data_IF_687665956244
#
_entry.id   IF_687665956244
#
_cell.length_a   1.000
_cell.length_b   1.000
_cell.length_c   1.000
_cell.angle_alpha   90.00
_cell.angle_beta   90.00
_cell.angle_gamma   90.00
#
_symmetry.space_group_name_H-M   'P 1'
#
loop_
_entity.id
_entity.type
_entity.pdbx_description
1 polymer ?
#
# COMPACT_ATOMS: atom_id res chain seq x y z
N UNK A 1 0.87 7.73 21.04
CA UNK A 1 2.14 8.11 20.00
C UNK A 1 1.42 6.69 18.86
N UNK A 2 1.03 7.00 17.82
CA UNK A 2 0.25 6.34 16.60
C UNK A 2 1.12 5.42 16.65
N UNK A 3 2.07 4.94 16.48
CA UNK A 3 3.28 3.50 16.23
C UNK A 3 2.74 2.62 17.63
N UNK A 4 2.43 2.96 18.72
CA UNK A 4 2.04 2.40 20.34
C UNK A 4 0.75 1.71 20.14
N UNK A 5 -0.46 3.03 19.68
CA UNK A 5 -1.70 2.26 19.33
C UNK A 5 -1.72 1.34 18.00
N UNK A 6 -1.10 1.82 16.90
CA UNK A 6 -1.26 0.66 15.99
C UNK A 6 -0.66 -0.82 16.28
N UNK A 7 0.42 -0.90 16.97
CA UNK A 7 1.12 -2.07 17.62
C UNK A 7 0.30 -2.53 18.63
N UNK A 8 -0.76 -1.53 19.79
CA UNK A 8 -1.33 -2.35 20.59
C UNK A 8 -2.48 -3.02 19.67
N UNK A 9 -2.93 -2.60 18.69
CA UNK A 9 -4.26 -3.35 18.16
C UNK A 9 -3.66 -4.31 17.73
N UNK A 10 -2.61 -4.71 16.37
CA UNK A 10 -2.09 -5.67 16.08
C UNK A 10 -1.35 -7.05 16.79
N UNK A 11 -1.37 -6.51 18.24
CA UNK A 11 -1.46 -7.11 18.92
C UNK A 11 -2.21 -8.34 20.16
N UNK A 12 -3.42 -7.21 20.34
CA UNK A 12 -4.24 -7.51 20.78
C UNK A 12 -5.35 -8.36 19.79
N UNK A 13 -5.83 -8.19 18.31
CA UNK A 13 -6.55 -8.89 17.00
C UNK A 13 -5.75 -9.88 16.73
N UNK A 14 -4.67 -9.65 16.66
CA UNK A 14 -3.43 -10.67 15.75
C UNK A 14 -3.86 -10.28 14.41
N UNK A 15 -4.12 -9.14 14.06
CA UNK A 15 -4.04 -8.31 12.77
C UNK A 15 -3.05 -7.45 12.28
N UNK A 16 -2.76 -7.49 11.26
CA UNK A 16 -1.83 -6.36 10.61
C UNK A 16 -2.19 -5.21 10.33
N UNK A 17 -1.62 -4.14 10.52
CA UNK A 17 -3.04 -2.85 9.73
C UNK A 17 -2.06 -2.11 8.57
N UNK A 18 -2.56 -1.53 7.88
CA UNK A 18 -2.51 -1.57 6.52
C UNK A 18 -2.80 -0.05 6.18
N UNK A 19 -2.19 1.39 5.74
CA UNK A 19 -2.72 2.31 5.75
C UNK A 19 -2.81 2.74 4.16
N UNK A 20 -3.67 2.93 3.61
CA UNK A 20 -4.14 3.76 2.21
C UNK A 20 -3.64 5.46 2.40
N UNK A 21 -2.96 5.95 2.85
CA UNK A 21 -2.48 7.33 3.35
C UNK A 21 -2.80 8.65 1.75
N UNK A 22 -3.53 8.77 1.46
CA UNK A 22 -3.61 9.71 0.02
C UNK A 22 -3.73 11.17 0.62
N UNK A 23 -3.19 11.44 1.99
CA UNK A 23 -2.88 13.00 2.00
C UNK A 23 -1.59 13.56 2.22
N UNK A 24 -0.48 11.76 2.37
CA UNK A 24 0.21 12.17 3.21
C UNK A 24 0.80 11.86 4.96
N UNK A 25 -0.16 12.59 5.26
CA UNK A 25 -0.10 13.60 6.54
C UNK A 25 0.32 12.56 7.60
N UNK A 26 -0.05 11.10 7.30
CA UNK A 26 0.53 9.64 8.60
C UNK A 26 2.26 9.47 7.93
N UNK A 27 2.53 9.94 6.76
CA UNK A 27 4.00 9.34 6.66
C UNK A 27 5.06 9.37 7.18
N UNK A 28 4.98 10.55 7.69
CA UNK A 28 6.09 11.26 8.62
C UNK A 28 6.41 10.27 9.57
N UNK A 29 5.35 9.92 10.31
CA UNK A 29 5.41 9.33 11.70
C UNK A 29 5.10 7.96 11.54
N UNK A 30 5.22 7.39 10.76
CA UNK A 30 4.73 5.86 10.40
C UNK A 30 5.71 5.03 9.83
N UNK A 31 6.46 3.94 10.07
CA UNK A 31 7.27 3.33 9.37
C UNK A 31 7.01 2.89 8.23
N UNK A 32 7.42 2.65 6.56
CA UNK A 32 6.93 2.48 5.83
C UNK A 32 6.29 1.35 5.28
N UNK A 33 6.57 0.43 6.26
CA UNK A 33 5.89 -1.02 6.00
C UNK A 33 4.25 -0.98 6.48
N UNK A 34 3.93 -0.02 7.43
CA UNK A 34 2.36 0.31 7.28
C UNK A 34 1.32 1.11 6.16
N UNK A 35 2.46 1.32 5.18
CA UNK A 35 2.28 1.86 4.15
C UNK A 35 1.55 0.70 2.69
N UNK A 36 1.86 -0.17 3.19
CA UNK A 36 2.03 -1.92 2.02
C UNK A 36 1.21 -2.86 2.56
N UNK A 37 0.39 -3.46 2.26
CA UNK A 37 -0.37 -4.76 2.07
C UNK A 37 1.05 -6.05 2.38
N UNK A 38 1.58 -5.97 2.94
CA UNK A 38 2.80 -6.84 3.71
C UNK A 38 2.54 -8.16 4.13
N UNK A 39 1.21 -8.32 3.99
CA UNK A 39 1.15 -9.82 4.34
C UNK A 39 1.69 -10.88 3.04
N UNK A 40 1.64 -12.40 3.72
CA UNK A 40 2.43 -12.80 2.65
C UNK A 40 1.50 -13.57 1.60
N UNK A 41 0.40 -13.12 1.80
CA UNK A 41 -1.30 -13.63 1.07
C UNK A 41 -1.11 -12.93 -0.10
N UNK A 42 -1.26 -11.42 0.44
CA UNK A 42 -1.17 -10.00 -0.36
C UNK A 42 -0.17 -10.10 -1.39
N UNK A 43 0.95 -10.30 -1.00
CA UNK A 43 2.04 -10.53 -2.06
C UNK A 43 2.42 -11.58 -2.91
N UNK A 44 1.72 -12.49 -2.23
CA UNK A 44 1.33 -13.62 -3.89
C UNK A 44 0.41 -13.46 -4.58
N UNK A 45 -0.62 -12.89 -4.23
CA UNK A 45 -1.81 -12.07 -5.15
C UNK A 45 -0.96 -11.10 -5.97
N UNK A 46 -0.61 -10.09 -5.30
CA UNK A 46 0.28 -8.71 -6.01
C UNK A 46 1.42 -9.42 -6.89
N UNK A 47 2.12 -10.28 -6.71
CA UNK A 47 3.26 -10.85 -7.68
C UNK A 47 2.15 -11.65 -8.94
N UNK A 48 1.08 -11.99 -8.88
CA UNK A 48 0.09 -12.67 -9.91
C UNK A 48 -0.30 -11.97 -10.88
N UNK A 49 -0.97 -12.24 -11.78
CA UNK A 49 -1.90 -11.59 -13.04
C UNK A 49 -3.02 -10.99 -12.39
N UNK A 50 -3.45 -11.58 -11.32
CA UNK A 50 -4.62 -11.15 -10.34
C UNK A 50 -4.05 -9.65 -9.87
N UNK A 51 -2.90 -9.40 -9.56
CA UNK A 51 -2.67 -7.78 -8.73
C UNK A 51 -3.46 -6.82 -9.37
N UNK A 52 -3.99 -6.72 -10.82
CA UNK A 52 -4.90 -5.78 -11.36
C UNK A 52 -6.20 -5.73 -10.04
N UNK A 53 -7.02 -6.57 -9.90
CA UNK A 53 -7.90 -7.03 -8.82
C UNK A 53 -7.86 -6.00 -7.70
N UNK A 54 -6.43 -6.47 -7.01
CA UNK A 54 -6.27 -6.16 -5.51
C UNK A 54 -6.32 -4.28 -6.18
N UNK A 55 -5.80 -3.82 -7.07
CA UNK A 55 -5.64 -2.51 -7.34
C UNK A 55 -6.75 -1.82 -7.19
N UNK A 56 -7.31 -2.53 -8.45
CA UNK A 56 -9.23 -1.63 -8.85
C UNK A 56 -9.83 -1.59 -7.53
N UNK A 57 -10.02 -3.17 -6.62
CA UNK A 57 -10.78 -2.73 -5.52
C UNK A 57 -10.23 -1.13 -4.45
N UNK A 58 -8.95 -1.64 -4.11
CA UNK A 58 -8.48 -1.05 -2.85
C UNK A 58 -8.57 0.77 -3.65
N UNK A 59 -7.79 1.21 -4.64
CA UNK A 59 -7.78 2.24 -4.62
C UNK A 59 -8.14 3.05 -5.71
N UNK A 60 -9.70 2.01 -6.57
CA UNK A 60 -10.34 3.03 -7.31
C UNK A 60 -11.78 2.36 -6.16
N UNK A 61 -12.35 1.68 -5.90
CA UNK A 61 -14.02 1.29 -6.23
C UNK A 61 -13.95 1.33 -4.57
N UNK A 62 -12.80 0.78 -3.70
CA UNK A 62 -13.11 1.17 -2.64
C UNK A 62 -12.74 2.64 -1.87
N UNK A 63 -12.23 3.51 -2.43
CA UNK A 63 -11.87 4.88 -1.80
C UNK A 63 -13.50 5.64 -2.59
N UNK A 64 -14.13 5.12 -3.39
CA UNK A 64 -15.35 6.19 -3.68
C UNK A 64 -16.82 5.07 -2.02
N UNK A 65 -16.82 3.85 -2.17
CA UNK A 65 -17.84 3.30 -1.38
C UNK A 65 -17.75 3.60 0.25
N UNK A 66 -16.24 3.57 0.58
CA UNK A 66 -15.83 4.18 1.75
C UNK A 66 -16.24 5.68 2.50
N UNK A 67 -16.51 6.22 1.48
CA UNK A 67 -16.95 7.54 2.08
C UNK A 67 -18.44 7.94 2.22
N UNK A 68 -19.46 6.67 1.76
CA UNK A 68 -20.72 6.77 2.46
C UNK A 68 -20.60 5.24 3.60
N UNK A 69 -19.56 5.11 3.95
CA UNK A 69 -19.87 4.41 5.17
C UNK A 69 -18.53 4.66 6.08
N UNK A 70 -18.70 5.91 6.85
CA UNK A 70 -17.99 6.47 7.20
C UNK A 70 -17.45 5.41 9.01
N UNK A 71 -18.40 4.82 9.46
CA UNK A 71 -18.21 3.65 10.56
C UNK A 71 -17.18 2.57 9.81
N UNK A 72 -16.67 2.78 8.44
CA UNK A 72 -16.34 1.66 7.81
C UNK A 72 -16.62 0.24 7.83
N UNK A 73 -16.71 -0.90 7.15
CA UNK A 73 -17.12 -1.80 7.38
C UNK A 73 -16.30 -3.41 7.51
N UNK A 74 -16.92 -4.63 7.13
CA UNK A 74 -16.12 -5.43 7.05
C UNK A 74 -16.45 -6.06 5.40
N UNK A 75 -14.99 -6.70 4.89
CA UNK A 75 -15.54 -7.02 3.43
C UNK A 75 -14.78 -8.22 2.97
N UNK A 76 -14.48 -8.79 2.06
CA UNK A 76 -14.37 -10.19 1.46
C UNK A 76 -13.37 -9.13 0.24
N UNK A 77 -12.46 -9.24 0.29
CA UNK A 77 -11.37 -8.71 -0.99
C UNK A 77 -11.58 -9.72 -1.85
N UNK A 78 -11.12 -9.61 -3.39
CA UNK A 78 -11.59 -10.47 -4.23
C UNK A 78 -10.72 -11.43 -4.33
N UNK A 79 -9.43 -12.24 -3.43
CA UNK A 79 -9.02 -12.86 -3.02
C UNK A 79 -9.76 -14.10 -1.81
N UNK A 80 -10.95 -13.46 -1.73
CA UNK A 80 -11.92 -14.41 -0.84
C UNK A 80 -11.51 -14.02 0.88
N UNK A 81 -10.80 -13.48 1.13
CA UNK A 81 -10.21 -13.19 2.51
C UNK A 81 -10.81 -11.96 3.28
N UNK A 82 -11.09 -12.31 4.20
CA UNK A 82 -11.72 -11.21 5.30
C UNK A 82 -10.79 -9.80 5.51
N UNK A 83 -11.33 -9.05 5.34
CA UNK A 83 -10.42 -7.66 5.58
C UNK A 83 -11.59 -6.69 6.57
N UNK A 84 -11.19 -5.56 7.42
CA UNK A 84 -11.77 -4.47 7.90
C UNK A 84 -11.33 -3.74 7.81
N UNK A 85 -12.26 -2.34 6.91
CA UNK A 85 -11.90 -1.07 6.41
C UNK A 85 -12.16 -0.06 7.88
N UNK A 86 -11.81 0.80 7.96
CA UNK A 86 -12.07 2.50 8.45
C UNK A 86 -11.96 3.10 7.81
N UNK A 87 -12.47 4.56 7.31
CA UNK A 87 -11.76 5.59 6.86
C UNK A 87 -11.56 6.70 7.74
N UNK A 88 -10.17 7.49 7.26
CA UNK A 88 -10.27 8.16 8.31
C UNK A 88 -10.53 10.43 7.18
N UNK A 89 -11.28 10.74 7.42
CA UNK A 89 -12.19 11.95 7.05
C UNK A 89 -11.74 13.03 7.91
N UNK A 90 -11.31 14.03 7.18
CA UNK A 90 -11.17 15.47 7.55
C UNK A 90 -12.21 15.98 6.67
N UNK A 91 -13.00 17.00 7.25
CA UNK A 91 -13.61 17.76 6.64
C UNK A 91 -14.71 17.43 5.57
N UNK A 92 -15.42 15.93 5.83
CA UNK A 92 -15.60 15.46 5.02
C UNK A 92 -14.97 14.78 3.64
N UNK A 93 -13.71 14.90 3.44
CA UNK A 93 -12.70 14.39 2.72
C UNK A 93 -11.71 12.92 3.15
N UNK A 94 -11.72 12.74 2.41
CA UNK A 94 -11.03 11.26 2.50
C UNK A 94 -9.40 11.78 2.73
N UNK A 95 -9.01 11.42 3.98
CA UNK A 95 -7.47 11.30 4.03
C UNK A 95 -6.45 10.19 3.94
N UNK A 96 -7.40 9.14 4.61
CA UNK A 96 -6.62 7.81 4.67
C UNK A 96 -7.21 6.18 5.18
N UNK A 97 -7.18 5.49 4.88
CA UNK A 97 -8.12 4.38 4.76
C UNK A 97 -7.35 3.21 5.59
N UNK A 98 -7.19 3.11 6.90
CA UNK A 98 -7.05 1.72 7.54
C UNK A 98 -7.62 0.56 6.65
N UNK A 99 -7.30 -0.59 6.99
CA UNK A 99 -7.30 -1.74 6.54
C UNK A 99 -6.80 -2.86 7.64
N UNK A 100 -7.63 -3.70 8.37
CA UNK A 100 -6.79 -4.67 9.02
C UNK A 100 -7.09 -6.00 8.09
N UNK A 101 -6.54 -7.22 8.62
CA UNK A 101 -6.58 -8.19 8.17
C UNK A 101 -5.27 -9.47 8.35
N UNK A 102 -5.23 -10.46 7.54
CA UNK A 102 -6.61 -10.91 7.48
C UNK A 102 -6.74 -12.68 7.43
N UNK A 103 -8.06 -12.60 7.49
CA UNK A 103 -8.68 -13.66 8.02
C UNK A 103 -9.66 -14.57 7.11
N UNK A 104 -9.92 -15.48 7.31
CA UNK A 104 -10.54 -16.42 6.30
C UNK A 104 -12.53 -16.50 7.17
N UNK A 105 -13.03 -16.20 6.22
CA UNK A 105 -14.71 -15.93 6.21
C UNK A 105 -15.52 -17.29 6.93
N UNK A 106 -15.78 -17.12 8.06
CA UNK A 106 -16.83 -18.51 8.10
C UNK A 106 -17.61 -18.42 7.24
N UNK A 107 -18.78 -19.53 7.41
CA UNK A 107 -19.94 -19.52 6.57
C UNK A 107 -21.00 -18.43 6.71
N UNK A 108 -21.11 -17.95 7.49
CA UNK A 108 -22.17 -17.34 8.57
C UNK A 108 -21.88 -15.91 7.53
N UNK A 109 -20.44 -15.73 7.79
CA UNK A 109 -20.03 -14.06 7.74
C UNK A 109 -20.01 -14.12 5.82
N UNK A 110 -19.59 -15.19 5.57
CA UNK A 110 -19.65 -15.01 3.95
C UNK A 110 -20.80 -14.85 3.48
N UNK A 111 -22.34 -15.48 4.06
CA UNK A 111 -23.60 -15.31 3.85
C UNK A 111 -23.80 -13.67 3.85
N UNK A 112 -23.60 -12.87 4.75
CA UNK A 112 -23.90 -11.77 5.08
C UNK A 112 -22.92 -11.00 3.93
N UNK A 113 -21.57 -11.10 3.81
CA UNK A 113 -20.59 -10.29 3.01
C UNK A 113 -20.19 -10.38 1.25
N UNK A 114 -21.32 -11.37 0.89
CA UNK A 114 -21.25 -11.91 -0.46
C UNK A 114 -21.30 -10.69 -1.73
N UNK A 115 -21.81 -9.83 -1.39
CA UNK A 115 -21.70 -8.61 -2.33
C UNK A 115 -21.26 -7.43 -2.63
N UNK A 116 -20.18 -7.41 -1.90
CA UNK A 116 -19.24 -5.76 -1.52
C UNK A 116 -17.78 -6.09 -2.95
N UNK A 117 -17.80 -7.62 -3.65
CA UNK A 117 -16.70 -7.96 -4.46
C UNK A 117 -18.07 -8.23 -6.05
N UNK A 118 -18.10 -7.11 -6.82
CA UNK A 118 -18.51 -7.33 -8.19
C UNK A 118 -17.04 -8.20 -9.42
N UNK A 119 -16.12 -8.33 -8.90
CA UNK A 119 -15.22 -8.53 -9.01
C UNK A 119 -15.17 -10.61 -9.42
N UNK A 120 -14.93 -11.06 -10.57
CA UNK A 120 -15.15 -12.33 -10.09
C UNK A 120 -13.90 -13.10 -9.49
N UNK A 121 -14.48 -13.67 -8.34
CA UNK A 121 -13.63 -14.27 -7.01
C UNK A 121 -12.67 -15.46 -8.05
N UNK A 122 -11.32 -15.31 -8.31
CA UNK A 122 -9.93 -15.94 -8.42
C UNK A 122 -9.72 -16.30 -7.40
N UNK A 123 -9.79 -17.46 -6.83
CA UNK A 123 -8.65 -18.24 -5.77
C UNK A 123 -7.21 -18.53 -6.35
N UNK A 124 -6.65 -17.60 -5.74
CA UNK A 124 -5.04 -17.75 -6.30
C UNK A 124 -4.33 -18.80 -5.49
N UNK A 125 -5.16 -19.07 -4.48
CA UNK A 125 -4.41 -20.32 -3.55
C UNK A 125 -4.22 -21.56 -3.74
N UNK A 126 -2.86 -22.40 -4.04
CA UNK A 126 -2.80 -24.01 -3.51
C UNK A 126 -3.67 -24.40 -2.55
N UNK A 127 -3.67 -25.87 -2.50
CA UNK A 127 -4.05 -26.79 -1.45
C UNK A 127 -2.94 -26.82 -0.25
N UNK A 128 -1.75 -26.19 -0.98
CA UNK A 128 -0.55 -26.00 0.54
C UNK A 128 -0.54 -24.84 0.75
N UNK A 129 -1.56 -23.75 0.28
CA UNK A 129 -1.35 -22.64 0.83
C UNK A 129 -2.03 -22.48 2.10
N UNK A 130 -0.73 -22.07 3.79
CA UNK A 130 -1.03 -21.97 4.73
C UNK A 130 -2.24 -20.92 5.00
N UNK A 131 -3.64 -21.17 4.81
CA UNK A 131 -4.47 -19.86 5.00
C UNK A 131 -4.44 -19.76 6.37
N UNK A 132 -5.14 -17.89 6.95
CA UNK A 132 -5.37 -17.37 7.99
C UNK A 132 -6.43 -18.11 8.91
N UNK A 133 -6.54 -18.29 9.76
CA UNK A 133 -7.70 -18.60 11.09
C UNK A 133 -9.33 -18.43 10.39
N UNK A 134 -9.98 -18.29 10.19
CA UNK A 134 -11.78 -18.23 10.04
C UNK A 134 -11.36 -17.22 11.76
N UNK A 135 -12.59 -16.49 11.27
CA UNK A 135 -13.63 -15.61 12.11
C UNK A 135 -14.77 -15.50 12.03
N UNK A 136 -15.67 -15.38 13.59
CA UNK A 136 -16.54 -15.73 13.41
C UNK A 136 -17.56 -14.07 13.80
N UNK A 137 -18.77 -14.26 13.82
CA UNK A 137 -19.35 -12.92 13.88
C UNK A 137 -19.73 -11.65 14.60
N UNK A 138 -19.32 -12.48 15.71
CA UNK A 138 -18.73 -11.53 16.92
C UNK A 138 -17.85 -10.83 17.15
N UNK A 139 -16.45 -11.97 16.98
CA UNK A 139 -15.00 -11.72 16.97
C UNK A 139 -15.01 -10.84 15.76
N UNK A 140 -15.31 -10.73 14.41
CA UNK A 140 -15.24 -9.54 13.35
C UNK A 140 -15.92 -8.46 13.56
N UNK A 141 -17.14 -8.38 14.62
CA UNK A 141 -17.56 -7.21 14.81
C UNK A 141 -16.59 -6.06 16.19
N UNK A 142 -16.20 -7.11 17.01
CA UNK A 142 -15.01 -6.49 17.87
C UNK A 142 -14.24 -5.77 17.14
N UNK A 143 -13.46 -6.93 16.08
CA UNK A 143 -11.99 -5.81 15.20
C UNK A 143 -12.83 -5.05 14.37
N UNK A 144 -13.80 -4.95 13.88
CA UNK A 144 -14.04 -3.60 13.78
C UNK A 144 -14.26 -2.31 14.24
N UNK A 145 -15.19 -2.36 15.87
CA UNK A 145 -14.96 -1.70 16.51
C UNK A 145 -13.61 -1.19 17.13
N UNK A 146 -12.90 -1.87 17.52
CA UNK A 146 -11.51 -1.96 17.81
C UNK A 146 -10.81 -0.96 16.65
N UNK A 147 -10.94 -1.49 15.52
CA UNK A 147 -10.27 -0.52 14.31
C UNK A 147 -10.76 1.13 14.09
N UNK A 148 -12.16 1.05 14.41
CA UNK A 148 -12.66 2.64 14.57
C UNK A 148 -12.39 3.33 15.55
N UNK A 149 -11.87 2.60 16.97
CA UNK A 149 -11.48 3.60 18.03
C UNK A 149 -9.91 3.67 17.45
N UNK A 150 -9.38 2.57 16.49
CA UNK A 150 -7.74 2.85 16.73
C UNK A 150 -7.82 4.29 15.24
N UNK A 151 -9.00 4.00 14.70
CA UNK A 151 -8.49 5.02 13.58
C UNK A 151 -9.35 6.83 14.31
N UNK A 152 -10.06 6.72 14.97
CA UNK A 152 -10.74 7.86 15.92
C UNK A 152 -9.08 8.07 16.63
N UNK A 153 -8.62 7.42 17.23
CA UNK A 153 -7.23 8.19 18.08
C UNK A 153 -6.21 8.86 17.14
N UNK A 154 -6.21 7.85 15.70
CA UNK A 154 -5.06 8.38 14.93
C UNK A 154 -5.77 10.08 13.99
N UNK A 155 -6.89 10.00 13.89
CA UNK A 155 -7.44 11.36 13.61
C UNK A 155 -6.97 12.32 15.05
N UNK A 156 -7.69 12.35 16.14
CA UNK A 156 -7.20 13.20 17.57
C UNK A 156 -5.63 13.49 17.25
N UNK A 157 -4.52 12.32 17.08
CA UNK A 157 -3.33 12.73 17.54
C UNK A 157 -2.71 13.46 16.35
N UNK A 158 -3.31 13.19 14.86
CA UNK A 158 -3.39 14.22 13.57
C UNK A 158 -3.47 15.76 13.84
N UNK A 159 -4.78 16.03 14.70
CA UNK A 159 -5.05 17.27 14.63
C UNK A 159 -4.13 18.06 15.59
N UNK A 160 -4.04 17.44 16.85
CA UNK A 160 -3.08 17.41 17.64
C UNK A 160 -1.69 18.07 17.30
N UNK A 161 -0.89 17.10 16.30
CA UNK A 161 0.29 17.36 15.86
C UNK A 161 0.31 18.31 15.11
N UNK A 162 -0.56 18.76 14.38
CA UNK A 162 -0.50 19.65 12.99
C UNK A 162 -0.78 21.25 13.99
N UNK A 163 -1.44 20.71 15.27
CA UNK A 163 -1.41 22.44 16.03
C UNK A 163 0.21 22.85 16.31
N UNK A 164 0.96 21.62 16.76
CA UNK A 164 2.15 21.66 16.84
C UNK A 164 3.79 21.82 15.69
N UNK A 165 2.69 21.60 14.39
CA UNK A 165 3.86 21.30 13.34
C UNK A 165 3.16 22.56 12.44
N UNK A 166 2.26 23.18 12.51
CA UNK A 166 1.82 24.36 11.42
C UNK A 166 2.18 25.45 12.24
N UNK A 167 3.41 25.68 13.40
CA UNK A 167 3.96 27.19 13.53
C UNK A 167 4.94 27.27 12.58
N UNK A 168 4.35 28.33 11.40
CA UNK A 168 5.18 29.12 10.38
C UNK A 168 6.46 28.78 11.02
N UNK A 169 8.11 27.92 10.53
CA UNK A 169 9.32 28.65 10.56
C UNK A 169 8.98 30.16 9.54
N UNK A 170 8.49 31.04 9.51
CA UNK A 170 8.25 32.36 8.90
C UNK A 170 10.12 32.92 8.16
N UNK A 171 10.01 32.44 6.90
CA UNK A 171 11.13 33.27 6.32
C UNK A 171 10.80 32.89 4.94
N UNK A 172 9.75 33.69 4.53
CA UNK A 172 9.94 34.69 2.94
C UNK A 172 9.69 33.63 1.84
N UNK A 173 8.78 33.43 1.47
CA UNK A 173 8.78 33.64 -0.32
C UNK A 173 7.20 33.90 -0.57
N UNK A 174 6.48 34.72 -0.74
CA UNK A 174 5.22 35.45 -0.40
C UNK A 174 5.48 35.09 -2.22
N UNK A 175 4.01 34.04 -2.69
CA UNK A 175 4.11 33.49 -4.11
C UNK A 175 2.10 33.20 -3.70
N UNK A 176 0.84 34.08 -4.39
CA UNK A 176 -0.23 34.24 -4.34
C UNK A 176 -0.78 33.40 -4.24
N UNK A 177 -2.12 33.43 -3.61
CA UNK A 177 -3.29 32.41 -2.62
C UNK A 177 -3.83 31.57 -4.14
N UNK A 178 -3.40 30.75 -4.71
CA UNK A 178 -3.77 29.54 -5.59
C UNK A 178 -3.14 27.96 -4.96
N UNK A 179 -3.34 28.04 -3.80
CA UNK A 179 -3.30 27.00 -3.22
C UNK A 179 -3.89 25.53 -3.31
N UNK A 180 -4.80 25.55 -3.30
CA UNK A 180 -6.41 24.54 -3.46
C UNK A 180 -5.94 23.37 -4.14
N UNK A 181 -6.23 24.36 -5.76
CA UNK A 181 -6.39 23.55 -6.84
C UNK A 181 -4.73 23.03 -7.19
N UNK A 182 -3.17 23.82 -6.26
CA UNK A 182 -2.56 23.64 -6.82
C UNK A 182 -1.94 22.33 -6.14
N UNK A 183 -2.45 22.26 -4.44
CA UNK A 183 -2.05 21.03 -3.84
C UNK A 183 -2.67 19.54 -4.49
N UNK A 184 -4.16 20.09 -4.66
CA UNK A 184 -5.17 18.59 -5.78
C UNK A 184 -4.29 18.41 -6.72
N UNK A 185 -3.82 18.88 -7.75
CA UNK A 185 -3.05 18.46 -8.91
C UNK A 185 -1.49 18.07 -8.31
N UNK A 186 -1.13 18.36 -7.61
CA UNK A 186 -0.11 17.62 -6.92
C UNK A 186 -0.15 16.05 -6.64
N UNK A 187 -1.05 16.05 -5.49
CA UNK A 187 -1.54 14.37 -4.89
C UNK A 187 -2.25 13.92 -6.20
N UNK A 188 -2.86 14.54 -6.91
CA UNK A 188 -3.51 14.08 -8.32
C UNK A 188 -1.87 13.27 -8.74
N UNK A 189 -1.14 14.08 -9.20
CA UNK A 189 0.19 14.46 -10.22
C UNK A 189 0.97 12.67 -9.43
N UNK A 190 1.04 13.13 -7.68
CA UNK A 190 1.71 11.96 -7.40
C UNK A 190 1.14 10.36 -6.93
N UNK A 191 -0.58 10.39 -7.16
CA UNK A 191 -1.06 9.27 -7.30
C UNK A 191 -0.94 8.36 -8.65
N UNK A 192 -1.04 8.93 -9.88
CA UNK A 192 -0.73 8.60 -10.98
C UNK A 192 1.20 8.46 -11.45
N UNK A 193 1.20 8.72 -10.67
CA UNK A 193 2.91 8.45 -11.18
C UNK A 193 3.06 7.29 -10.16
N UNK A 194 3.05 6.96 -8.94
CA UNK A 194 2.84 5.82 -8.47
C UNK A 194 2.57 4.89 -8.86
N UNK A 195 0.74 5.10 -9.09
CA UNK A 195 0.36 3.43 -9.88
C UNK A 195 0.96 3.40 -11.27
N UNK A 196 1.88 4.36 -12.21
CA UNK A 196 1.93 4.22 -13.17
C UNK A 196 3.57 3.34 -13.03
N UNK A 197 3.97 3.58 -12.33
CA UNK A 197 5.31 2.57 -11.64
C UNK A 197 4.79 1.48 -10.93
N UNK A 198 3.75 0.83 -10.55
CA UNK A 198 3.29 0.21 -9.53
C UNK A 198 3.00 -1.09 -10.83
N UNK A 199 2.49 -0.60 -11.93
CA UNK A 199 1.74 -0.91 -12.69
C UNK A 199 2.89 -1.92 -14.43
N UNK A 200 3.60 -0.96 -14.19
CA UNK A 200 4.33 -0.94 -15.04
C UNK A 200 6.19 -1.09 -14.90
N UNK A 201 6.78 -1.47 -13.59
CA UNK A 201 8.02 -1.44 -13.23
C UNK A 201 8.70 -2.58 -13.35
N UNK A 202 8.16 -3.27 -13.73
CA UNK A 202 8.49 -4.97 -13.89
C UNK A 202 8.48 -4.94 -15.99
N UNK A 203 8.54 -4.18 -16.44
CA UNK A 203 8.38 -3.87 -18.28
C UNK A 203 9.77 -2.91 -18.06
N UNK A 204 10.25 -3.02 -19.47
CA UNK A 204 10.78 -1.59 -19.79
C UNK A 204 10.08 -0.77 -19.56
N UNK A 205 10.00 0.03 -19.00
CA UNK A 205 9.90 1.23 -18.55
C UNK A 205 9.83 2.40 -19.64
N UNK A 206 8.59 2.66 -20.00
CA UNK A 206 7.77 4.06 -20.74
C UNK A 206 7.92 5.41 -19.76
N UNK A 207 8.53 6.39 -20.09
CA UNK A 207 8.41 7.55 -19.32
C UNK A 207 7.69 8.77 -20.46
N UNK A 208 7.89 8.48 -22.06
CA UNK A 208 7.36 9.13 -22.56
C UNK A 208 6.06 9.26 -22.26
N UNK A 209 5.18 7.95 -22.16
CA UNK A 209 3.91 7.11 -21.62
C UNK A 209 3.38 8.26 -20.58
N UNK A 210 4.15 8.11 -19.47
CA UNK A 210 3.91 8.72 -18.19
C UNK A 210 3.77 10.17 -17.87
N UNK A 211 4.70 10.80 -18.85
CA UNK A 211 4.30 12.03 -19.67
C UNK A 211 3.51 12.29 -19.87
N UNK A 212 3.28 11.53 -21.08
CA UNK A 212 1.26 12.18 -21.85
C UNK A 212 0.50 12.10 -21.20
N UNK A 213 0.32 10.70 -20.23
CA UNK A 213 -0.44 10.60 -19.15
C UNK A 213 -1.26 11.66 -17.92
N UNK A 214 0.03 12.72 -17.60
CA UNK A 214 0.32 13.46 -17.25
C UNK A 214 0.33 15.24 -17.87
N UNK A 215 -0.01 14.73 -19.11
CA UNK A 215 -0.23 16.49 -20.17
C UNK A 215 1.25 16.79 -19.66
N UNK A 216 2.65 16.20 -19.61
CA UNK A 216 3.94 16.36 -19.16
C UNK A 216 4.64 16.87 -20.81
N UNK A 217 6.30 17.33 -20.69
CA UNK A 217 6.94 17.10 -21.58
C UNK A 217 7.94 16.02 -20.38
N UNK A 218 8.87 15.37 -20.65
CA UNK A 218 9.81 14.24 -20.45
C UNK A 218 10.81 14.77 -18.98
N UNK A 219 10.99 16.20 -19.88
CA UNK A 219 11.76 16.95 -18.69
C UNK A 219 10.74 18.03 -17.34
N UNK A 220 9.62 17.90 -18.04
CA UNK A 220 9.07 18.43 -16.86
C UNK A 220 8.31 17.69 -15.94
N UNK A 221 8.26 16.15 -16.58
CA UNK A 221 8.05 14.96 -15.43
C UNK A 221 8.82 14.33 -14.90
N UNK A 222 10.52 14.99 -15.11
CA UNK A 222 11.65 14.73 -14.22
C UNK A 222 11.58 15.17 -12.93
N UNK A 223 11.44 16.80 -13.40
CA UNK A 223 11.30 17.96 -12.51
C UNK A 223 10.53 17.81 -11.75
N UNK A 224 9.11 17.30 -11.62
CA UNK A 224 7.92 17.33 -10.81
C UNK A 224 8.21 16.03 -10.44
N UNK A 225 8.66 14.73 -10.64
CA UNK A 225 8.92 13.67 -9.76
C UNK A 225 9.69 13.95 -8.69
N UNK A 226 10.94 14.47 -9.13
CA UNK A 226 12.01 15.74 -8.10
C UNK A 226 11.60 15.79 -7.04
N UNK A 227 10.79 17.01 -7.73
CA UNK A 227 9.68 18.16 -6.77
C UNK A 227 8.44 17.40 -5.38
N UNK A 228 7.72 16.55 -6.06
CA UNK A 228 7.12 15.38 -5.47
C UNK A 228 7.47 14.54 -4.20
N UNK A 229 8.51 13.90 -4.91
CA UNK A 229 9.48 12.50 -4.34
C UNK A 229 10.79 12.65 -3.35
N UNK A 230 11.17 13.88 -4.03
CA UNK A 230 12.71 14.49 -3.39
C UNK A 230 13.45 13.11 -4.22
N UNK A 231 13.75 12.48 -4.75
CA UNK A 231 14.01 11.37 -5.37
C UNK A 231 13.73 11.25 -6.89
N UNK A 232 15.12 10.62 -8.08
CA UNK A 232 14.70 10.81 -9.41
C UNK A 232 13.22 9.42 -9.59
N UNK A 233 13.07 9.66 -10.99
CA UNK A 233 11.98 8.45 -11.29
C UNK A 233 12.90 7.90 -11.48
N UNK A 234 14.23 6.94 -12.03
CA UNK A 234 14.73 6.20 -12.23
C UNK A 234 15.37 5.71 -10.79
N UNK A 235 15.34 5.83 -9.63
CA UNK A 235 15.50 5.52 -8.24
C UNK A 235 14.00 5.17 -8.02
N UNK A 236 12.56 5.95 -8.12
CA UNK A 236 11.21 5.47 -7.98
C UNK A 236 11.56 3.58 -8.54
N UNK A 237 11.48 3.87 -9.66
CA UNK A 237 11.65 2.36 -10.69
C UNK A 237 12.00 1.04 -9.84
N UNK A 238 13.48 1.86 -9.55
CA UNK A 238 14.30 0.48 -9.53
C UNK A 238 13.94 0.35 -7.63
N UNK A 239 13.47 0.81 -6.79
CA UNK A 239 12.76 0.45 -5.64
C UNK A 239 11.83 -0.53 -5.75
N UNK A 240 10.64 0.42 -6.88
CA UNK A 240 9.56 -0.70 -6.83
C UNK A 240 10.03 -2.11 -7.42
N UNK A 241 10.85 -2.35 -7.98
CA UNK A 241 11.62 -3.28 -8.54
C UNK A 241 12.30 -4.21 -7.48
N UNK A 242 13.25 -3.44 -7.04
CA UNK A 242 13.80 -4.40 -5.40
C UNK A 242 12.49 -4.64 -4.55
N UNK A 243 11.50 -4.50 -4.17
CA UNK A 243 10.28 -5.00 -3.38
C UNK A 243 10.14 -5.98 -4.07
N UNK A 244 9.45 -6.14 -5.14
CA UNK A 244 9.32 -7.62 -5.80
C UNK A 244 10.07 -8.41 -5.88
N UNK A 245 11.32 -8.03 -6.25
CA UNK A 245 12.62 -8.95 -5.88
C UNK A 245 12.74 -9.03 -4.43
N UNK A 246 12.63 -8.61 -3.22
CA UNK A 246 12.46 -9.23 -1.91
C UNK A 246 11.31 -10.13 -2.08
N UNK A 247 9.75 -9.54 -2.32
CA UNK A 247 9.02 -10.41 -2.07
C UNK A 247 8.98 -11.87 -2.75
N UNK A 248 9.69 -12.01 -4.23
CA UNK A 248 9.74 -13.26 -4.83
C UNK A 248 10.22 -13.85 -3.97
N UNK A 249 12.08 -13.50 -3.59
CA UNK A 249 12.68 -14.02 -2.87
C UNK A 249 12.13 -14.72 -1.47
N UNK A 250 11.68 -14.01 -1.10
CA UNK A 250 10.64 -14.78 0.24
C UNK A 250 9.76 -15.93 0.33
N UNK A 251 8.94 -15.32 -0.72
CA UNK A 251 8.02 -16.01 -1.24
C UNK A 251 7.63 -17.14 -2.44
N UNK A 252 8.57 -17.09 -3.23
CA UNK A 252 8.48 -18.03 -4.58
C UNK A 252 10.10 -19.15 -4.54
N UNK A 253 9.45 -20.00 -5.10
CA UNK A 253 10.78 -21.07 -5.54
C UNK A 253 11.58 -20.82 -6.90
N UNK A 254 11.28 -19.71 -7.42
CA UNK A 254 12.02 -19.04 -8.27
C UNK A 254 13.33 -18.92 -8.30
N UNK A 255 14.27 -19.58 -9.39
CA UNK A 255 15.93 -19.11 -8.91
C UNK A 255 16.01 -17.45 -9.04
N UNK A 256 17.20 -17.04 -8.40
CA UNK A 256 17.38 -15.87 -7.69
C UNK A 256 17.47 -14.85 -9.37
N UNK A 257 18.06 -15.63 -10.69
CA UNK A 257 18.17 -15.05 -11.60
C UNK A 257 16.77 -15.02 -12.55
N UNK A 258 16.12 -15.59 -12.01
CA UNK A 258 14.42 -15.65 -12.29
C UNK A 258 13.87 -14.44 -11.51
N UNK A 259 13.97 -14.27 -10.53
CA UNK A 259 13.61 -13.30 -9.44
C UNK A 259 13.63 -11.83 -9.87
N UNK A 260 15.01 -11.84 -10.30
CA UNK A 260 15.75 -10.58 -11.35
C UNK A 260 15.06 -10.34 -12.33
N UNK A 261 14.49 -10.88 -13.55
CA UNK A 261 13.80 -10.88 -14.26
C UNK A 261 12.45 -10.68 -14.44
N UNK A 262 11.71 -11.26 -13.50
CA UNK A 262 10.32 -10.95 -13.35
C UNK A 262 10.30 -9.84 -11.94
N UNK A 263 11.46 -9.20 -11.56
CA UNK A 263 10.96 -7.92 -11.29
C UNK A 263 11.53 -7.06 -11.94
N UNK A 264 11.48 -6.88 -13.36
CA UNK A 264 11.70 -5.97 -14.11
C UNK A 264 13.05 -6.08 -14.46
N UNK A 265 14.47 -6.06 -14.08
CA UNK A 265 15.42 -6.25 -14.45
C UNK A 265 15.90 -6.96 -15.77
N UNK A 266 16.25 -6.25 -16.65
CA UNK A 266 17.13 -6.67 -17.94
C UNK A 266 18.10 -7.80 -18.07
N UNK A 267 19.16 -7.31 -17.25
CA UNK A 267 20.23 -8.28 -17.20
C UNK A 267 20.77 -8.54 -14.81
N UNK A 268 21.08 -9.76 -15.15
CA UNK A 268 21.19 -10.36 -14.02
C UNK A 268 22.10 -9.34 -13.06
N UNK A 269 23.39 -8.61 -13.94
CA UNK A 269 24.89 -8.07 -12.71
C UNK A 269 24.10 -6.84 -12.24
N UNK A 270 23.01 -6.07 -13.13
CA UNK A 270 22.43 -4.64 -12.70
C UNK A 270 21.52 -5.12 -11.65
N UNK A 271 20.87 -6.55 -11.62
CA UNK A 271 19.99 -6.65 -10.23
C UNK A 271 20.87 -6.87 -9.45
N UNK A 272 21.78 -8.19 -9.47
CA UNK A 272 22.42 -8.76 -7.97
C UNK A 272 23.10 -6.83 -7.40
N UNK A 273 24.05 -6.36 -7.88
CA UNK A 273 24.24 -4.96 -7.60
C UNK A 273 23.37 -3.83 -7.24
N UNK A 274 22.44 -3.64 -7.33
CA UNK A 274 21.22 -3.15 -7.26
C UNK A 274 20.36 -3.76 -6.25
N UNK A 275 20.43 -4.41 -5.75
CA UNK A 275 19.85 -5.35 -4.69
C UNK A 275 21.04 -5.30 -3.44
N UNK A 276 22.41 -5.70 -3.73
CA UNK A 276 23.51 -5.77 -3.06
C UNK A 276 23.36 -4.36 -2.47
N UNK A 277 23.28 -3.03 -2.92
CA UNK A 277 23.56 -1.74 -2.70
C UNK A 277 22.52 -1.43 -2.01
N UNK A 278 20.96 -2.16 -1.89
CA UNK A 278 19.63 -1.47 -1.53
C UNK A 278 19.42 -1.89 -0.07
N UNK A 279 20.24 -3.43 0.15
CA UNK A 279 19.87 -4.55 1.19
C UNK A 279 20.94 -4.92 2.22
N UNK A 280 22.18 -4.38 1.54
CA UNK A 280 23.16 -4.40 2.37
C UNK A 280 23.97 -5.81 2.17
N UNK A 281 23.08 -7.08 1.34
CA UNK A 281 23.35 -8.14 1.25
C UNK A 281 23.13 -8.50 -0.10
N UNK A 282 23.34 -9.91 -0.58
CA UNK A 282 23.21 -10.37 -2.10
C UNK A 282 22.03 -11.07 -1.79
N UNK A 283 20.85 -11.24 -2.75
CA UNK A 283 19.68 -11.66 -3.30
C UNK A 283 19.87 -13.02 -2.59
N UNK A 284 20.96 -14.03 -2.73
CA UNK A 284 21.01 -15.30 -2.01
C UNK A 284 21.02 -15.26 -0.75
N UNK A 285 21.92 -14.79 -0.39
CA UNK A 285 22.02 -14.65 1.17
C UNK A 285 20.71 -13.81 1.92
N UNK A 286 20.22 -12.99 1.57
CA UNK A 286 18.64 -12.62 1.22
C UNK A 286 17.80 -14.03 1.59
N UNK A 287 17.75 -14.82 0.48
CA UNK A 287 16.84 -15.80 0.85
C UNK A 287 16.82 -17.08 1.71
N UNK A 288 18.35 -17.09 1.84
CA UNK A 288 18.81 -18.14 2.81
C UNK A 288 18.54 -17.36 4.40
N UNK A 289 18.58 -16.49 3.95
CA UNK A 289 18.44 -15.80 5.73
C UNK A 289 16.54 -15.78 6.16
N UNK A 290 15.59 -16.03 4.96
CA UNK A 290 14.79 -16.17 5.01
C UNK A 290 14.00 -17.53 5.58
N UNK A 291 14.35 -18.46 4.60
CA UNK A 291 14.27 -19.78 4.78
C UNK A 291 14.90 -20.12 6.28
N UNK A 292 16.07 -19.04 6.75
CA UNK A 292 15.91 -20.10 7.86
C UNK A 292 15.39 -19.41 9.30
N UNK A 293 14.28 -18.62 8.80
CA UNK A 293 13.37 -18.10 9.87
C UNK A 293 12.23 -18.03 9.61
N UNK A 294 12.04 -19.47 8.94
CA UNK A 294 10.42 -20.10 8.27
C UNK A 294 10.72 -21.30 9.17
#
# INVERSE_FOLDING_TARGET
>A
MPMQAISTFERVTRLNVTIHDFSGSLRPFLAPEYFQHGQPLCRAVKASPSAENCHNLEIHRLRWEILHQPDGRIHLCHAGLVEWVVPGLQDGKLIWILFAGQRTASPHLTKHQRDTSRAPRISPWTPETKMPPPVEDDEATLILESLRQLAARLQIWLAEARKYFSEPRSQELAFPRDSDQTQELLATRRLEIRRFIHNHHTEPFNMTELANRLCLSESRLRHAVKEIYGVTLTELVLEARIRTAVSLLSHSSLSVREVGMQSGFQDYSNFHRSFQKRMNMTPYKFRKQVEKSC
#
